data_IF_863314412813
#
_entry.id   IF_863314412813
#
_cell.length_a   1.000
_cell.length_b   1.000
_cell.length_c   1.000
_cell.angle_alpha   90.00
_cell.angle_beta   90.00
_cell.angle_gamma   90.00
#
_symmetry.space_group_name_H-M   'P 1'
#
loop_
_entity.id
_entity.type
_entity.pdbx_description
1 polymer ?
#
# COMPACT_ATOMS: atom_id res chain seq x y z
N UNK A 1 64.63 -31.34 58.43
CA UNK A 1 63.89 -30.83 57.38
C UNK A 1 63.77 -32.04 56.55
N UNK A 2 62.91 -32.43 55.73
CA UNK A 2 62.87 -34.33 55.17
C UNK A 2 63.09 -35.18 55.80
N UNK A 3 62.40 -36.30 55.64
CA UNK A 3 60.80 -36.95 55.31
C UNK A 3 60.52 -38.28 55.70
N UNK A 4 60.02 -38.56 56.52
CA UNK A 4 59.37 -40.27 56.38
C UNK A 4 58.82 -40.52 55.49
N UNK A 5 59.33 -41.31 54.73
CA UNK A 5 58.53 -42.58 53.61
C UNK A 5 57.48 -43.42 54.43
N UNK A 6 55.84 -43.09 54.17
CA UNK A 6 55.28 -44.22 54.66
C UNK A 6 54.32 -44.99 53.48
N UNK A 7 54.99 -46.22 53.20
CA UNK A 7 53.95 -47.31 52.24
C UNK A 7 52.61 -47.40 52.15
N UNK A 8 51.97 -46.88 50.78
CA UNK A 8 50.65 -46.97 50.55
C UNK A 8 50.22 -48.19 49.67
N UNK A 9 49.49 -49.25 50.01
CA UNK A 9 49.25 -50.19 49.00
C UNK A 9 48.41 -49.67 48.38
N UNK A 10 48.06 -50.48 46.96
CA UNK A 10 47.05 -49.89 45.65
C UNK A 10 45.82 -50.80 46.59
N UNK A 11 44.62 -49.79 45.98
CA UNK A 11 43.45 -50.56 46.16
C UNK A 11 42.76 -50.50 44.76
N UNK A 12 42.44 -51.82 44.17
CA UNK A 12 41.90 -52.26 43.19
C UNK A 12 40.63 -51.66 43.36
N UNK A 13 40.22 -50.53 42.65
CA UNK A 13 38.38 -50.74 42.12
C UNK A 13 38.31 -51.33 40.79
N UNK A 14 37.21 -51.96 41.46
CA UNK A 14 36.75 -52.71 40.22
C UNK A 14 35.69 -52.10 39.27
N UNK A 15 35.49 -51.21 38.57
CA UNK A 15 34.52 -50.74 37.20
C UNK A 15 33.86 -51.69 36.86
N UNK A 16 32.49 -52.27 37.85
CA UNK A 16 31.31 -52.47 36.98
C UNK A 16 31.22 -52.05 35.28
N UNK A 17 31.05 -52.59 34.15
CA UNK A 17 30.66 -52.27 32.94
C UNK A 17 29.58 -52.66 32.75
N UNK A 18 28.67 -51.67 33.15
CA UNK A 18 26.64 -52.21 32.66
C UNK A 18 26.67 -51.81 31.35
N UNK A 19 26.35 -52.37 30.31
CA UNK A 19 26.18 -51.98 29.06
C UNK A 19 25.01 -51.45 29.20
N UNK A 20 24.58 -50.36 29.18
CA UNK A 20 23.21 -49.39 29.02
C UNK A 20 23.25 -49.89 27.40
N UNK A 21 21.96 -50.98 26.93
CA UNK A 21 21.22 -50.64 25.69
C UNK A 21 20.94 -49.66 25.53
N UNK A 22 21.47 -48.88 24.53
CA UNK A 22 20.42 -47.65 24.39
C UNK A 22 19.22 -47.74 23.78
N UNK A 23 17.91 -46.95 24.34
CA UNK A 23 16.85 -47.36 23.56
C UNK A 23 16.42 -46.84 22.47
N UNK A 24 15.73 -47.45 21.15
CA UNK A 24 15.83 -46.99 20.06
C UNK A 24 14.53 -45.22 20.45
N UNK A 25 15.94 -43.83 19.86
CA UNK A 25 14.88 -43.15 19.74
C UNK A 25 13.74 -42.98 19.24
N UNK A 26 12.67 -42.86 20.26
CA UNK A 26 11.31 -43.07 19.54
C UNK A 26 11.22 -41.79 18.85
N UNK A 27 10.41 -42.82 17.33
CA UNK A 27 10.37 -41.59 16.33
C UNK A 27 9.61 -40.53 16.68
N UNK A 28 9.38 -39.20 16.76
CA UNK A 28 8.77 -38.19 16.70
C UNK A 28 7.33 -38.42 16.12
N UNK A 29 6.09 -38.52 17.06
CA UNK A 29 4.81 -38.45 16.57
C UNK A 29 4.78 -37.68 15.34
N UNK A 30 4.09 -37.68 14.64
CA UNK A 30 3.88 -36.96 13.24
C UNK A 30 2.81 -35.89 13.87
N UNK A 31 3.70 -34.40 13.39
CA UNK A 31 2.97 -33.61 14.10
C UNK A 31 1.39 -33.29 13.50
N UNK A 32 0.63 -33.10 14.39
CA UNK A 32 -1.16 -33.19 14.28
C UNK A 32 -1.45 -31.92 14.00
N UNK A 33 -1.75 -31.54 12.54
CA UNK A 33 -2.20 -30.57 12.14
C UNK A 33 -3.54 -29.87 11.79
N UNK A 34 -3.97 -29.06 12.08
CA UNK A 34 -5.57 -28.66 12.27
C UNK A 34 -6.16 -28.72 10.35
N UNK A 35 -6.80 -29.41 10.60
CA UNK A 35 -7.85 -29.91 9.28
C UNK A 35 -8.86 -29.18 9.26
N UNK A 36 -9.50 -28.59 10.10
CA UNK A 36 -10.74 -28.04 10.14
C UNK A 36 -11.10 -26.30 10.96
N UNK A 37 -9.98 -26.04 10.95
CA UNK A 37 -9.87 -25.12 11.54
C UNK A 37 -10.21 -24.10 10.47
N UNK A 38 -11.24 -22.37 10.39
CA UNK A 38 -10.57 -21.77 9.13
C UNK A 38 -9.00 -21.36 9.32
N UNK A 39 -8.77 -21.52 7.65
CA UNK A 39 -7.18 -21.17 7.33
C UNK A 39 -7.06 -19.81 7.14
N UNK A 40 -5.86 -19.38 8.00
CA UNK A 40 -5.43 -17.77 7.68
C UNK A 40 -4.17 -17.66 6.95
N UNK A 41 -4.05 -16.48 6.26
CA UNK A 41 -3.06 -16.46 5.23
C UNK A 41 -1.91 -15.50 6.09
N UNK A 42 -0.34 -15.49 5.98
CA UNK A 42 0.45 -15.19 6.97
C UNK A 42 1.55 -14.77 5.82
N UNK A 43 1.96 -13.21 5.90
CA UNK A 43 3.22 -12.72 5.54
C UNK A 43 4.72 -13.81 6.78
N UNK A 44 5.78 -14.50 5.67
CA UNK A 44 6.57 -14.62 6.64
C UNK A 44 7.99 -14.48 5.95
N UNK A 45 8.82 -14.16 6.95
CA UNK A 45 9.71 -13.43 6.96
C UNK A 45 11.25 -14.44 6.90
N UNK A 46 11.92 -14.47 6.01
CA UNK A 46 13.45 -15.40 6.00
C UNK A 46 14.63 -14.40 5.42
N UNK A 47 15.42 -15.18 5.48
CA UNK A 47 16.89 -14.16 4.93
C UNK A 47 16.51 -14.19 3.19
N UNK A 48 16.69 -13.12 2.04
CA UNK A 48 17.04 -12.91 1.26
C UNK A 48 17.15 -13.80 0.71
N UNK A 49 17.33 -14.98 -0.40
CA UNK A 49 17.63 -15.55 -1.47
C UNK A 49 17.58 -17.14 -0.60
N UNK A 50 17.62 -17.34 0.67
CA UNK A 50 16.72 -18.76 1.02
C UNK A 50 16.00 -19.45 0.30
N UNK A 51 16.63 -20.85 0.34
CA UNK A 51 16.07 -21.97 -0.97
C UNK A 51 14.58 -22.13 -0.72
N UNK A 52 14.22 -21.94 -1.91
CA UNK A 52 12.32 -22.60 -1.79
C UNK A 52 11.99 -24.15 -0.78
N UNK A 53 12.87 -25.05 -1.00
CA UNK A 53 13.36 -26.49 -0.37
C UNK A 53 12.99 -26.44 1.13
N UNK A 54 14.19 -24.79 1.90
CA UNK A 54 14.35 -24.99 3.13
C UNK A 54 12.87 -24.71 3.74
N UNK A 55 12.22 -22.97 2.77
CA UNK A 55 10.99 -22.55 3.19
C UNK A 55 9.79 -23.62 3.22
N UNK A 56 9.78 -24.57 2.15
CA UNK A 56 8.59 -25.31 2.22
C UNK A 56 8.63 -26.62 3.32
N UNK A 57 9.97 -26.58 3.84
CA UNK A 57 10.15 -27.72 5.07
C UNK A 57 9.79 -27.21 6.69
N UNK A 58 10.41 -25.62 6.37
CA UNK A 58 9.79 -25.31 7.36
C UNK A 58 8.64 -25.16 7.62
N UNK A 59 7.73 -24.41 6.66
CA UNK A 59 6.43 -24.24 6.73
C UNK A 59 5.64 -26.01 6.49
N UNK A 60 5.57 -26.81 6.04
CA UNK A 60 4.91 -27.91 6.13
C UNK A 60 5.45 -28.42 7.98
N UNK A 61 6.63 -28.50 8.34
CA UNK A 61 6.56 -28.97 10.13
C UNK A 61 6.14 -28.08 10.82
N UNK A 62 5.50 -26.93 10.82
CA UNK A 62 4.93 -26.27 11.52
C UNK A 62 3.37 -25.71 10.98
N UNK A 63 3.07 -26.92 10.19
CA UNK A 63 1.73 -27.06 9.61
C UNK A 63 0.92 -25.96 8.77
N UNK A 64 1.95 -25.13 8.35
CA UNK A 64 1.59 -24.31 6.96
C UNK A 64 1.80 -24.85 5.61
N UNK A 65 0.50 -24.35 4.75
CA UNK A 65 0.61 -23.99 3.11
C UNK A 65 1.57 -23.70 2.46
N UNK A 66 2.44 -23.64 1.64
CA UNK A 66 2.97 -22.16 0.69
C UNK A 66 1.77 -21.47 -0.21
N UNK A 67 1.63 -20.50 -0.23
CA UNK A 67 0.73 -19.64 -1.33
C UNK A 67 1.68 -19.54 -2.04
N UNK A 68 2.66 -18.47 -1.83
CA UNK A 68 3.64 -17.55 -2.91
C UNK A 68 4.78 -18.27 -2.12
N UNK A 69 6.06 -17.74 -3.05
CA UNK A 69 7.44 -17.14 -2.28
C UNK A 69 8.07 -16.58 -3.07
N UNK A 70 8.37 -15.24 -2.49
CA UNK A 70 9.26 -13.96 -3.68
C UNK A 70 10.78 -14.21 -3.03
N UNK A 71 11.41 -14.99 -3.17
CA UNK A 71 12.78 -15.30 -2.71
C UNK A 71 13.67 -14.35 -3.22
N UNK A 72 13.50 -13.18 -3.87
CA UNK A 72 14.29 -11.94 -4.25
C UNK A 72 14.41 -11.53 -2.91
N UNK A 73 13.23 -11.47 -1.91
CA UNK A 73 12.49 -10.03 -0.71
C UNK A 73 12.87 -11.56 0.56
N UNK A 74 12.81 -12.73 0.12
CA UNK A 74 12.94 -13.23 1.28
C UNK A 74 11.35 -13.49 2.34
N UNK A 75 10.03 -13.51 1.70
CA UNK A 75 9.14 -13.24 1.86
C UNK A 75 8.27 -14.34 1.24
N UNK A 76 7.61 -15.20 2.52
CA UNK A 76 6.57 -16.14 2.14
C UNK A 76 5.63 -15.71 2.21
N UNK A 77 4.40 -16.28 1.46
CA UNK A 77 2.94 -16.25 1.42
C UNK A 77 2.47 -17.80 1.91
N UNK A 78 1.75 -17.84 3.47
CA UNK A 78 1.82 -19.27 3.80
C UNK A 78 0.37 -19.36 4.40
N UNK A 79 -0.37 -20.15 3.80
CA UNK A 79 -1.96 -20.72 5.05
C UNK A 79 -1.47 -21.69 5.76
N UNK A 80 -1.96 -21.41 6.85
CA UNK A 80 -2.10 -21.92 8.15
C UNK A 80 -3.83 -22.22 9.13
N UNK A 81 -3.92 -23.62 9.32
CA UNK A 81 -5.57 -23.11 10.08
C UNK A 81 -4.96 -23.84 11.42
N UNK A 82 -3.60 -23.95 12.07
CA UNK A 82 -3.43 -24.09 13.34
C UNK A 82 -3.15 -22.64 14.06
N UNK A 83 -4.02 -22.03 15.09
CA UNK A 83 -3.91 -21.14 16.12
C UNK A 83 -2.59 -21.14 16.40
N UNK A 84 -1.76 -21.67 16.60
CA UNK A 84 0.07 -21.59 17.07
C UNK A 84 0.93 -21.00 16.06
N UNK A 85 -0.06 -21.24 14.71
CA UNK A 85 1.33 -21.06 13.97
C UNK A 85 2.50 -19.77 13.79
N UNK A 86 1.80 -19.11 13.98
CA UNK A 86 2.81 -17.25 14.25
C UNK A 86 3.90 -17.84 15.34
N UNK A 87 3.70 -18.60 16.94
CA UNK A 87 4.49 -18.89 17.54
C UNK A 87 5.49 -20.08 17.08
N UNK A 88 4.85 -20.76 16.48
CA UNK A 88 5.67 -22.21 15.74
C UNK A 88 7.08 -21.43 14.86
N UNK A 89 6.49 -20.53 14.15
CA UNK A 89 7.41 -19.97 12.70
C UNK A 89 8.34 -18.85 13.95
N UNK A 90 7.62 -17.75 15.24
CA UNK A 90 8.50 -17.16 15.53
C UNK A 90 7.30 -16.02 15.43
N UNK A 91 7.02 -14.97 16.43
CA UNK A 91 6.18 -14.01 16.29
C UNK A 91 6.79 -12.42 15.74
N UNK A 92 8.03 -12.29 15.70
CA UNK A 92 9.00 -11.65 14.79
C UNK A 92 9.12 -11.64 12.92
N UNK A 93 8.35 -13.03 12.76
CA UNK A 93 8.81 -14.30 11.80
C UNK A 93 7.80 -14.00 10.92
N UNK A 94 6.44 -14.10 11.30
CA UNK A 94 5.05 -14.17 10.90
C UNK A 94 3.79 -13.19 11.17
N UNK A 95 3.10 -13.15 10.50
CA UNK A 95 1.75 -11.93 10.53
C UNK A 95 0.81 -12.35 9.89
N UNK A 96 -0.09 -11.91 10.39
CA UNK A 96 -1.71 -12.67 9.80
C UNK A 96 -2.45 -11.41 9.80
N UNK A 97 -3.10 -10.52 9.15
CA UNK A 97 -4.02 -9.42 9.32
C UNK A 97 -5.18 -9.31 9.16
N UNK A 98 -6.10 -11.07 8.84
CA UNK A 98 -7.23 -11.54 8.78
C UNK A 98 -7.11 -12.53 10.08
N UNK A 99 -6.65 -12.82 10.51
CA UNK A 99 -6.62 -13.23 12.06
C UNK A 99 -6.46 -12.18 12.87
N UNK A 100 -5.89 -11.37 13.01
CA UNK A 100 -5.82 -10.22 14.10
C UNK A 100 -7.21 -9.29 13.54
N UNK A 101 -8.29 -9.08 12.03
CA UNK A 101 -9.80 -8.92 12.02
C UNK A 101 -10.50 -9.85 12.56
N UNK A 102 -10.06 -11.29 12.73
CA UNK A 102 -11.25 -12.01 13.05
C UNK A 102 -11.14 -12.34 14.69
N UNK A 103 -10.15 -11.83 15.33
CA UNK A 103 -10.16 -12.25 16.63
C UNK A 103 -10.77 -10.74 16.90
N UNK A 104 -10.58 -9.78 16.28
CA UNK A 104 -11.21 -8.76 16.78
C UNK A 104 -12.62 -8.72 17.04
N UNK A 105 -12.87 -8.89 15.86
CA UNK A 105 -14.66 -9.73 15.75
C UNK A 105 -14.73 -10.15 16.80
N UNK A 106 -14.24 -11.43 16.95
CA UNK A 106 -15.14 -11.81 18.26
C UNK A 106 -14.93 -10.94 19.54
N UNK A 107 -14.12 -10.10 19.27
CA UNK A 107 -13.63 -9.44 20.92
C UNK A 107 -14.66 -7.97 21.02
N UNK A 108 -15.39 -7.24 19.64
CA UNK A 108 -16.03 -6.70 19.73
C UNK A 108 -16.67 -5.59 18.58
N UNK A 109 -18.09 -5.37 18.98
CA UNK A 109 -18.88 -4.80 17.67
C UNK A 109 -18.89 -3.18 17.67
N UNK A 110 -18.68 -2.89 16.55
CA UNK A 110 -18.87 -1.34 15.62
C UNK A 110 -17.03 -0.47 15.64
N UNK A 111 -16.52 -1.22 14.27
CA UNK A 111 -15.78 0.31 13.88
C UNK A 111 -16.48 0.40 12.42
N UNK A 112 -17.25 1.48 12.27
CA UNK A 112 -18.00 1.97 11.14
C UNK A 112 -17.41 3.37 10.91
N UNK A 113 -16.52 3.93 10.30
CA UNK A 113 -16.38 5.51 10.49
C UNK A 113 -15.63 5.84 9.18
N UNK A 114 -14.63 5.59 8.29
CA UNK A 114 -13.60 5.81 7.44
C UNK A 114 -14.26 5.55 5.80
N UNK A 115 -15.35 4.81 6.14
CA UNK A 115 -16.45 4.18 4.85
C UNK A 115 -17.31 5.85 4.11
N UNK A 116 -17.48 6.05 4.96
CA UNK A 116 -18.49 7.33 4.55
C UNK A 116 -18.07 8.77 3.60
N UNK A 117 -16.74 8.75 3.63
CA UNK A 117 -15.81 9.67 3.04
C UNK A 117 -15.52 9.42 1.30
N UNK A 118 -15.38 8.29 1.28
CA UNK A 118 -14.74 7.78 -0.03
C UNK A 118 -16.34 7.28 -0.86
N UNK A 119 -17.31 7.26 -0.10
CA UNK A 119 -18.24 6.49 -0.78
C UNK A 119 -18.34 7.79 -2.12
N UNK A 120 -19.11 6.53 -3.57
CA UNK A 120 -19.81 7.82 -4.61
C UNK A 120 -20.78 8.23 -4.25
N UNK A 121 -20.70 9.68 -3.87
CA UNK A 121 -21.96 10.79 -3.22
C UNK A 121 -22.95 10.68 -4.66
N UNK A 122 -22.01 11.52 -5.51
CA UNK A 122 -22.78 12.20 -6.66
C UNK A 122 -22.60 11.66 -8.08
N UNK A 123 -23.44 11.27 -8.95
CA UNK A 123 -23.20 11.02 -10.16
C UNK A 123 -23.08 12.81 -11.36
N UNK A 124 -22.47 12.36 -12.30
CA UNK A 124 -21.84 13.56 -13.23
C UNK A 124 -23.54 13.90 -13.61
N UNK A 125 -24.19 14.79 -13.61
CA UNK A 125 -25.09 15.25 -14.83
C UNK A 125 -24.82 15.33 -16.43
N UNK A 126 -25.93 14.79 -17.45
CA UNK A 126 -25.45 14.77 -18.41
C UNK A 126 -25.07 15.94 -19.12
N UNK A 127 -23.82 16.14 -19.64
CA UNK A 127 -22.92 17.22 -20.21
C UNK A 127 -21.95 17.20 -20.38
N UNK A 128 -20.99 18.31 -20.77
CA UNK A 128 -19.26 18.44 -20.68
C UNK A 128 -18.97 18.23 -19.58
N UNK A 129 -18.15 16.97 -19.16
CA UNK A 129 -17.92 16.92 -17.86
C UNK A 129 -16.68 17.78 -18.14
N UNK A 130 -15.95 18.50 -18.60
CA UNK A 130 -14.64 19.46 -18.77
C UNK A 130 -14.55 20.79 -17.57
N UNK A 131 -16.15 20.98 -17.77
CA UNK A 131 -16.43 22.17 -16.73
C UNK A 131 -16.26 21.95 -15.46
N UNK A 132 -16.50 20.65 -14.89
CA UNK A 132 -16.85 20.04 -14.01
C UNK A 132 -15.64 19.63 -12.96
N UNK A 133 -14.56 19.21 -14.13
CA UNK A 133 -12.81 19.08 -13.39
C UNK A 133 -12.63 20.08 -12.95
N UNK A 134 -12.68 21.09 -11.56
CA UNK A 134 -11.86 22.00 -10.79
C UNK A 134 -10.80 21.56 -10.48
N UNK A 135 -10.67 19.87 -10.01
CA UNK A 135 -9.27 19.49 -9.56
C UNK A 135 -8.25 19.29 -10.66
N UNK A 136 -9.11 19.01 -12.26
CA UNK A 136 -7.89 19.20 -13.47
C UNK A 136 -6.97 20.14 -13.35
N UNK A 137 -8.26 21.60 -13.22
CA UNK A 137 -7.89 22.86 -14.08
C UNK A 137 -7.34 22.97 -12.48
N UNK A 138 -7.19 22.94 -11.49
CA UNK A 138 -6.11 23.42 -10.09
C UNK A 138 -4.54 23.17 -10.45
N UNK A 139 -4.44 21.97 -11.02
CA UNK A 139 -3.39 21.33 -11.47
C UNK A 139 -2.88 21.62 -12.80
N UNK A 140 -3.40 22.66 -13.56
CA UNK A 140 -3.06 23.00 -15.25
C UNK A 140 -3.36 21.34 -15.97
N UNK A 141 -3.90 20.59 -15.47
CA UNK A 141 -4.12 19.41 -16.43
C UNK A 141 -4.53 19.50 -17.98
N UNK A 142 -5.55 20.10 -18.33
CA UNK A 142 -5.94 20.80 -19.58
C UNK A 142 -4.51 21.34 -20.53
N UNK A 143 -4.36 22.23 -19.56
CA UNK A 143 -2.76 23.09 -20.38
C UNK A 143 -2.40 22.13 -20.83
N UNK A 144 -1.53 20.83 -20.05
CA UNK A 144 -0.73 20.09 -19.65
C UNK A 144 -1.15 19.11 -21.18
N UNK A 145 -2.21 18.46 -20.82
CA UNK A 145 -3.22 17.56 -22.06
C UNK A 145 -2.58 18.28 -23.58
N UNK A 146 -3.33 19.75 -23.30
CA UNK A 146 -2.99 19.78 -25.14
C UNK A 146 -1.22 19.94 -25.65
N UNK A 147 -0.50 19.86 -24.85
CA UNK A 147 0.91 19.51 -25.35
C UNK A 147 1.44 18.34 -25.29
N UNK A 148 1.55 17.48 -24.19
CA UNK A 148 1.37 16.18 -23.94
C UNK A 148 0.80 15.59 -23.09
N UNK A 149 0.13 14.34 -23.61
CA UNK A 149 -0.36 13.14 -22.78
C UNK A 149 -0.46 11.98 -22.21
N UNK A 150 1.32 12.21 -22.28
CA UNK A 150 1.81 11.09 -21.82
C UNK A 150 2.50 10.14 -22.64
N UNK A 151 3.35 8.70 -22.37
CA UNK A 151 3.30 8.07 -23.05
C UNK A 151 2.94 6.72 -23.09
N UNK A 152 2.47 5.87 -24.26
CA UNK A 152 2.24 4.46 -23.66
C UNK A 152 2.95 3.00 -23.35
N UNK A 153 4.41 3.99 -23.32
CA UNK A 153 6.01 2.95 -22.78
C UNK A 153 5.55 3.64 -21.12
N UNK A 154 5.04 4.09 -20.60
CA UNK A 154 4.87 4.68 -19.00
C UNK A 154 3.60 3.28 -19.00
N UNK A 155 3.41 2.60 -17.85
CA UNK A 155 3.06 2.16 -16.80
C UNK A 155 2.67 2.69 -15.72
N UNK A 156 1.46 2.92 -15.36
CA UNK A 156 0.81 3.48 -13.80
C UNK A 156 -0.08 2.15 -13.06
N UNK A 157 0.62 1.37 -11.93
CA UNK A 157 0.07 0.27 -11.30
C UNK A 157 -1.15 0.72 -9.94
N UNK A 158 -1.91 0.99 -10.58
CA UNK A 158 -3.56 0.92 -9.71
C UNK A 158 -3.51 0.00 -8.79
N UNK A 159 -2.93 -0.08 -7.48
CA UNK A 159 -2.96 -1.10 -6.56
C UNK A 159 -4.10 -0.64 -5.53
N UNK A 160 -5.18 -0.99 -5.42
CA UNK A 160 -6.71 -0.82 -5.08
C UNK A 160 -7.65 -2.17 -5.40
N UNK A 161 -9.01 -1.74 -5.50
CA UNK A 161 -10.12 -2.58 -5.44
C UNK A 161 -10.34 -2.89 -6.69
N UNK A 162 -9.43 -2.83 -7.81
CA UNK A 162 -10.13 -3.41 -9.16
C UNK A 162 -10.18 -2.06 -10.25
N UNK A 163 -9.97 -2.37 -11.01
CA UNK A 163 -10.38 -1.36 -12.48
C UNK A 163 -11.63 -2.08 -13.26
N UNK A 164 -12.90 -1.48 -13.34
CA UNK A 164 -13.75 -1.59 -14.15
C UNK A 164 -12.74 -1.53 -15.70
N UNK A 165 -12.56 -2.09 -16.47
CA UNK A 165 -11.83 -2.19 -17.61
C UNK A 165 -12.62 -1.74 -18.70
N UNK A 166 -13.99 -2.14 -18.61
CA UNK A 166 -14.91 -2.17 -19.97
C UNK A 166 -15.73 -0.33 -19.66
N UNK A 167 -15.12 0.58 -18.76
CA UNK A 167 -14.99 1.43 -19.33
C UNK A 167 -14.83 2.50 -20.20
N UNK A 168 -15.83 3.53 -20.78
CA UNK A 168 -15.60 3.82 -21.58
C UNK A 168 -14.49 4.76 -21.85
N UNK A 169 -13.99 5.83 -21.01
CA UNK A 169 -12.75 6.40 -20.42
C UNK A 169 -11.93 5.70 -20.26
N UNK A 170 -11.94 4.51 -19.81
CA UNK A 170 -10.57 3.88 -19.64
C UNK A 170 -10.11 1.92 -20.14
N UNK A 171 -11.00 1.75 -21.53
CA UNK A 171 -11.40 0.73 -22.26
C UNK A 171 -9.70 0.90 -22.89
N UNK A 172 -9.15 1.84 -23.27
CA UNK A 172 -8.11 2.18 -24.25
C UNK A 172 -6.34 1.73 -23.31
N UNK A 173 -6.95 2.64 -21.89
CA UNK A 173 -5.78 2.89 -21.40
C UNK A 173 -5.28 1.10 -20.23
N UNK A 174 -6.15 0.72 -19.74
CA UNK A 174 -6.03 -0.51 -18.82
C UNK A 174 -5.39 -1.41 -19.83
N UNK A 175 -4.40 -2.40 -19.18
CA UNK A 175 -3.16 -3.10 -20.11
C UNK A 175 -4.10 -4.49 -19.00
N UNK A 176 -4.48 -5.08 -19.80
CA UNK A 176 -4.73 -6.62 -19.21
C UNK A 176 -3.59 -7.77 -19.16
N UNK A 177 -2.59 -7.61 -19.84
CA UNK A 177 -1.28 -8.30 -19.69
C UNK A 177 -0.39 -8.00 -18.54
N UNK A 178 -0.81 -6.91 -17.90
CA UNK A 178 0.23 -6.05 -16.94
C UNK A 178 -0.90 -5.88 -15.36
N UNK A 179 -2.22 -6.79 -15.53
CA UNK A 179 -2.77 -6.74 -14.35
C UNK A 179 -2.95 -8.02 -13.60
N UNK A 180 -2.98 -7.99 -12.28
CA UNK A 180 -3.42 -9.08 -11.62
C UNK A 180 -3.94 -8.88 -10.28
N UNK A 181 -4.51 -10.18 -9.79
CA UNK A 181 -5.20 -10.15 -8.90
C UNK A 181 -4.20 -10.31 -7.20
N UNK A 182 -4.38 -9.62 -6.42
CA UNK A 182 -3.17 -9.88 -5.41
C UNK A 182 -3.47 -10.15 -4.11
N UNK A 183 -4.98 -10.24 -3.58
CA UNK A 183 -5.80 -10.14 -2.45
C UNK A 183 -5.17 -11.32 -1.78
N UNK A 184 -4.85 -12.92 -2.18
CA UNK A 184 -4.27 -13.93 -1.74
C UNK A 184 -2.77 -14.25 -1.22
N UNK A 185 -1.92 -13.04 -1.70
CA UNK A 185 -0.77 -12.83 -1.61
C UNK A 185 -0.02 -13.57 -3.04
N UNK A 186 -0.89 -14.56 -3.89
CA UNK A 186 0.13 -14.64 -4.93
C UNK A 186 -1.08 -13.67 -6.13
N UNK A 187 -0.19 -13.71 -7.05
CA UNK A 187 -0.74 -13.40 -8.53
C UNK A 187 -1.73 -13.68 -9.32
N UNK A 188 -2.36 -13.53 -9.16
CA UNK A 188 -3.75 -14.25 -10.73
C UNK A 188 -4.18 -12.56 -11.41
N UNK A 189 -3.55 -13.77 -12.56
CA UNK A 189 -3.52 -12.70 -14.16
C UNK A 189 -5.25 -12.64 -14.69
N UNK A 190 -6.26 -13.76 -14.03
CA UNK A 190 -7.58 -13.99 -14.47
C UNK A 190 -8.39 -13.08 -14.74
N UNK A 191 -8.83 -12.29 -15.67
CA UNK A 191 -9.77 -11.07 -15.50
C UNK A 191 -10.79 -10.65 -14.34
N UNK A 192 -11.06 -12.11 -13.81
CA UNK A 192 -12.14 -11.79 -12.52
C UNK A 192 -11.56 -11.52 -11.40
N UNK A 193 -9.88 -11.49 -11.41
CA UNK A 193 -9.30 -11.29 -10.26
C UNK A 193 -9.02 -10.17 -10.10
N UNK A 194 -8.62 -9.26 -11.07
CA UNK A 194 -8.40 -7.91 -11.02
C UNK A 194 -9.59 -6.79 -11.47
N UNK A 195 -10.49 -7.44 -11.83
CA UNK A 195 -11.77 -6.41 -11.60
C UNK A 195 -12.58 -6.12 -10.41
N UNK A 196 -13.41 -4.78 -10.38
CA UNK A 196 -14.15 -4.83 -9.49
C UNK A 196 -14.58 -5.61 -9.00
N UNK A 197 -15.05 -5.62 -7.59
CA UNK A 197 -16.07 -6.66 -7.22
C UNK A 197 -17.40 -6.13 -5.95
N UNK A 198 -16.59 -5.54 -4.83
CA UNK A 198 -17.44 -4.40 -4.32
C UNK A 198 -17.51 -2.81 -4.01
N UNK A 199 -16.32 -2.89 -4.78
CA UNK A 199 -16.11 -0.98 -4.57
C UNK A 199 -15.57 -0.63 -6.18
N UNK A 200 -15.92 0.35 -5.96
CA UNK A 200 -15.47 1.66 -7.35
C UNK A 200 -14.41 2.23 -7.50
N UNK A 201 -14.10 2.66 -6.07
CA UNK A 201 -12.49 2.94 -5.66
C UNK A 201 -11.70 3.12 -6.45
N UNK A 202 -10.99 1.78 -6.81
CA UNK A 202 -9.81 1.75 -8.03
C UNK A 202 -10.15 1.62 -9.41
N UNK A 203 -11.52 2.40 -9.43
CA UNK A 203 -12.09 2.39 -11.05
C UNK A 203 -12.31 4.02 -10.98
N UNK A 204 -12.22 4.59 -10.06
CA UNK A 204 -11.96 6.53 -10.03
C UNK A 204 -10.88 6.66 -9.59
N UNK A 205 -9.88 6.37 -8.97
CA UNK A 205 -8.46 6.23 -9.13
C UNK A 205 -8.10 6.10 -10.47
N UNK A 206 -8.78 5.23 -10.99
CA UNK A 206 -7.78 5.04 -12.35
C UNK A 206 -8.49 6.24 -13.37
N UNK A 207 -9.65 6.74 -13.71
CA UNK A 207 -10.17 7.37 -14.26
C UNK A 207 -9.51 8.94 -13.89
N UNK A 208 -8.91 9.50 -12.32
CA UNK A 208 -8.55 10.10 -12.14
C UNK A 208 -6.96 10.89 -13.04
N UNK A 209 -6.04 9.32 -13.15
CA UNK A 209 -4.62 9.13 -13.36
C UNK A 209 -4.81 9.49 -14.46
N UNK A 210 -5.57 8.62 -16.16
CA UNK A 210 -5.35 8.45 -17.16
C UNK A 210 -6.88 8.09 -17.86
N UNK A 211 -8.27 8.31 -17.36
CA UNK A 211 -9.20 8.21 -18.16
C UNK A 211 -9.53 9.20 -19.31
N UNK A 212 -10.04 8.54 -20.32
CA UNK A 212 -10.42 9.83 -21.60
C UNK A 212 -12.19 9.28 -22.23
N UNK A 213 -12.53 10.33 -22.28
CA UNK A 213 -13.94 10.36 -22.88
C UNK A 213 -14.29 11.44 -23.75
N UNK A 214 -13.58 11.98 -24.63
CA UNK A 214 -13.71 12.55 -25.46
C UNK A 214 -15.53 13.18 -25.57
N UNK A 215 -16.38 12.10 -25.53
CA UNK A 215 -17.87 12.26 -25.79
C UNK A 215 -18.81 12.81 -24.63
N UNK A 216 -18.04 12.33 -23.44
CA UNK A 216 -18.18 13.05 -22.08
C UNK A 216 -17.66 14.59 -21.51
N UNK A 217 -16.48 14.94 -23.00
CA UNK A 217 -15.82 15.63 -22.23
C UNK A 217 -14.78 15.28 -21.20
N UNK A 218 -14.60 14.17 -20.90
CA UNK A 218 -13.85 13.89 -19.81
C UNK A 218 -12.77 13.87 -19.85
N UNK A 219 -11.61 13.56 -19.11
CA UNK A 219 -10.16 13.59 -18.81
C UNK A 219 -9.31 13.76 -18.32
N UNK A 220 -8.58 12.57 -17.70
CA UNK A 220 -7.65 12.81 -16.45
C UNK A 220 -6.39 13.54 -16.52
N UNK A 221 -5.37 13.32 -16.27
CA UNK A 221 -3.94 13.63 -16.15
C UNK A 221 -2.89 13.08 -16.99
N UNK A 222 -2.94 11.65 -17.15
CA UNK A 222 -2.05 11.07 -17.88
C UNK A 222 -2.28 10.28 -19.10
N UNK A 223 -3.42 10.81 -20.15
CA UNK A 223 -4.29 10.00 -21.00
C UNK A 223 -3.71 8.88 -21.46
N UNK A 224 -2.33 9.49 -21.79
CA UNK A 224 -1.83 8.52 -22.79
C UNK A 224 -1.05 7.78 -22.42
N UNK A 225 -0.65 7.34 -21.05
CA UNK A 225 -0.24 6.35 -20.06
C UNK A 225 -1.15 4.95 -20.35
N UNK A 226 -0.32 4.02 -20.10
CA UNK A 226 -1.03 2.04 -20.02
C UNK A 226 -1.58 2.37 -18.39
N UNK A 227 -2.76 2.26 -17.80
CA UNK A 227 -3.00 1.00 -16.29
C UNK A 227 -2.95 0.12 -16.54
N UNK A 228 -2.23 -0.57 -15.02
CA UNK A 228 -2.24 -1.75 -14.82
C UNK A 228 -3.40 -1.97 -13.34
N UNK A 229 -3.97 -2.78 -13.68
CA UNK A 229 -5.45 -2.95 -12.21
C UNK A 229 -4.35 -4.08 -11.47
N UNK A 230 -3.84 -3.60 -10.00
CA UNK A 230 -3.48 -4.40 -9.23
C UNK A 230 -4.28 -4.84 -8.24
N UNK A 231 -5.14 -5.47 -8.00
CA UNK A 231 -6.34 -6.12 -7.08
C UNK A 231 -5.94 -6.39 -5.60
N UNK A 232 -5.41 -5.67 -4.64
CA UNK A 232 -4.97 -5.42 -3.19
C UNK A 232 -6.38 -5.31 -2.47
N UNK A 233 -7.14 -4.88 -2.76
CA UNK A 233 -8.18 -4.69 -1.56
C UNK A 233 -8.91 -5.82 -1.76
N UNK A 234 -9.74 -6.44 -1.11
CA UNK A 234 -10.20 -7.93 -0.64
C UNK A 234 -12.23 -7.40 -1.06
N UNK A 235 -12.50 -8.00 -0.75
CA UNK A 235 -14.61 -8.08 -0.43
C UNK A 235 -15.08 -7.06 0.39
N UNK A 236 -14.24 -7.33 1.72
CA UNK A 236 -14.70 -6.67 3.13
C UNK A 236 -13.72 -5.11 2.84
N UNK A 237 -13.11 -4.97 2.10
CA UNK A 237 -12.43 -3.69 2.05
C UNK A 237 -10.83 -3.44 2.94
N UNK A 238 -10.69 -4.37 3.42
CA UNK A 238 -8.91 -4.71 3.57
C UNK A 238 -7.98 -4.43 2.90
N UNK A 239 -6.71 -4.20 2.82
CA UNK A 239 -5.63 -4.74 2.03
C UNK A 239 -4.43 -5.32 3.57
N UNK A 240 -4.60 -6.62 3.45
CA UNK A 240 -3.26 -6.96 4.22
C UNK A 240 -2.28 -6.74 3.99
N UNK A 241 -1.21 -7.67 4.83
CA UNK A 241 0.58 -7.36 3.99
C UNK A 241 0.68 -7.63 2.92
N UNK A 242 0.21 -9.40 3.12
CA UNK A 242 0.42 -10.07 1.95
C UNK A 242 -0.01 -9.72 0.52
N UNK A 243 -0.84 -9.01 0.48
CA UNK A 243 -1.58 -8.62 -0.72
C UNK A 243 -0.74 -7.60 -1.20
N UNK A 244 -0.40 -6.23 -0.39
CA UNK A 244 0.59 -5.78 -0.59
C UNK A 244 2.16 -5.95 -0.89
N UNK A 245 2.27 -7.03 -0.50
CA UNK A 245 3.82 -7.68 -1.15
C UNK A 245 3.58 -7.92 -2.46
N UNK A 246 2.40 -8.38 -2.82
CA UNK A 246 1.98 -9.01 -3.68
C UNK A 246 2.20 -8.03 -4.96
N UNK A 247 1.43 -6.84 -4.59
CA UNK A 247 1.34 -6.10 -5.35
C UNK A 247 2.70 -4.96 -5.87
N UNK A 248 3.44 -4.94 -4.77
CA UNK A 248 4.86 -4.01 -4.95
C UNK A 248 5.61 -5.09 -5.86
N UNK A 249 5.76 -6.03 -5.42
CA UNK A 249 6.55 -6.89 -6.39
C UNK A 249 6.49 -7.00 -7.51
N UNK A 250 4.74 -7.49 -8.09
CA UNK A 250 3.69 -7.45 -9.31
C UNK A 250 4.88 -6.07 -10.12
N UNK A 251 4.59 -4.59 -9.47
CA UNK A 251 5.11 -4.27 -10.10
C UNK A 251 6.30 -4.00 -10.69
N UNK A 252 7.22 -4.18 -9.88
CA UNK A 252 8.51 -4.29 -10.00
C UNK A 252 9.02 -5.47 -10.97
N UNK A 253 8.37 -6.73 -11.02
CA UNK A 253 8.51 -7.31 -12.16
C UNK A 253 7.74 -7.48 -13.71
N UNK A 254 6.87 -6.37 -13.48
CA UNK A 254 6.53 -5.58 -14.52
C UNK A 254 6.78 -4.89 -15.58
N UNK A 255 7.74 -3.91 -14.81
CA UNK A 255 8.65 -2.72 -14.77
C UNK A 255 7.78 -1.40 -14.74
N UNK A 256 7.15 -1.17 -13.98
CA UNK A 256 6.19 -0.22 -13.88
C UNK A 256 6.68 0.74 -13.78
N UNK A 257 6.34 2.31 -14.09
CA UNK A 257 7.37 3.49 -13.63
C UNK A 257 6.63 4.05 -11.95
N UNK A 258 5.23 3.64 -12.38
CA UNK A 258 4.56 4.92 -11.25
C UNK A 258 3.45 3.53 -10.25
N UNK A 259 3.23 3.65 -8.86
CA UNK A 259 2.21 3.33 -8.46
C UNK A 259 1.66 4.28 -7.35
N UNK A 260 -0.16 3.83 -7.67
CA UNK A 260 -0.75 4.70 -6.77
C UNK A 260 -1.04 4.05 -5.88
N UNK A 261 -1.00 4.02 -4.81
CA UNK A 261 -1.15 3.56 -3.30
C UNK A 261 -2.39 4.44 -2.46
N UNK A 262 -4.13 4.19 -2.68
CA UNK A 262 -4.90 5.33 -1.84
C UNK A 262 -5.29 4.61 -0.77
N UNK A 263 -4.50 3.74 0.44
CA UNK A 263 -4.49 2.99 1.18
C UNK A 263 -3.71 3.08 2.07
N UNK A 264 -4.24 2.59 3.71
CA UNK A 264 -3.16 2.04 4.47
C UNK A 264 -3.12 0.47 4.96
N UNK A 265 -2.36 -0.37 5.16
CA UNK A 265 -2.35 -1.50 5.32
C UNK A 265 -2.98 -1.83 6.69
N UNK A 266 -4.41 -2.72 6.08
CA UNK A 266 -4.93 -3.24 7.15
C UNK A 266 -3.95 -3.98 8.40
N UNK A 267 -4.54 -4.48 9.37
CA UNK A 267 -5.62 -4.02 10.22
C UNK A 267 -5.56 -2.67 11.64
N UNK A 268 -4.53 -2.32 11.53
CA UNK A 268 -4.12 -1.36 12.31
C UNK A 268 -3.97 -0.43 11.54
N UNK A 269 -3.73 1.28 11.76
CA UNK A 269 -3.21 2.45 11.32
C UNK A 269 -2.03 2.48 11.13
N UNK A 270 -1.60 1.68 11.97
CA UNK A 270 0.74 1.85 12.35
C UNK A 270 1.06 0.50 12.65
N UNK A 271 2.24 -0.15 11.66
CA UNK A 271 2.75 -1.36 12.01
C UNK A 271 3.96 -0.87 12.99
N UNK A 272 4.20 -1.39 14.03
CA UNK A 272 5.54 -0.86 15.20
C UNK A 272 6.70 -1.81 14.69
N UNK A 273 7.86 -1.50 13.92
CA UNK A 273 8.76 -2.22 13.53
C UNK A 273 9.84 -3.00 14.60
N UNK A 274 9.36 -2.95 15.78
CA UNK A 274 10.07 -3.58 16.95
C UNK A 274 9.23 -4.13 17.77
N UNK A 275 7.53 -4.54 17.06
CA UNK A 275 6.71 -5.23 18.19
C UNK A 275 6.70 -6.48 17.72
N UNK A 276 6.43 -7.63 18.47
CA UNK A 276 5.79 -9.26 18.07
C UNK A 276 4.24 -9.17 17.14
N UNK A 277 4.87 -9.55 15.96
CA UNK A 277 3.70 -9.77 15.05
C UNK A 277 4.21 -8.17 13.72
N UNK A 278 4.06 -7.27 14.14
CA UNK A 278 3.70 -6.02 13.56
C UNK A 278 5.57 -5.89 12.31
N UNK A 279 6.26 -6.02 13.44
CA UNK A 279 7.62 -6.43 12.58
C UNK A 279 7.82 -7.26 11.81
N UNK A 280 7.08 -7.90 11.50
CA UNK A 280 7.07 -9.21 10.74
C UNK A 280 6.20 -8.68 9.19
N UNK A 281 5.42 -7.29 9.61
CA UNK A 281 4.55 -7.23 8.53
C UNK A 281 4.99 -5.81 7.86
N UNK A 282 6.09 -5.01 8.79
CA UNK A 282 6.62 -3.97 8.27
C UNK A 282 7.74 -4.54 7.36
N UNK A 283 8.42 -5.21 7.94
CA UNK A 283 9.65 -5.74 7.00
C UNK A 283 9.33 -6.56 5.90
N UNK A 284 7.92 -7.38 5.48
CA UNK A 284 7.95 -8.15 4.73
C UNK A 284 7.07 -6.82 3.41
N UNK A 285 6.42 -5.43 3.65
CA UNK A 285 5.98 -4.43 2.90
C UNK A 285 7.24 -3.79 2.57
N UNK A 286 8.10 -2.97 3.67
CA UNK A 286 9.28 -2.76 3.73
C UNK A 286 10.22 -3.32 2.31
N UNK A 287 10.26 -4.38 2.65
CA UNK A 287 11.60 -4.99 1.47
C UNK A 287 10.75 -5.14 -0.07
N UNK A 288 9.33 -5.28 -0.17
CA UNK A 288 8.33 -5.58 -1.12
C UNK A 288 8.51 -4.02 -1.72
N UNK A 289 8.28 -2.47 -1.03
CA UNK A 289 8.80 -1.49 -1.59
C UNK A 289 10.25 -1.48 -2.28
N UNK A 290 10.94 -1.40 -1.36
CA UNK A 290 12.78 -1.20 -1.91
C UNK A 290 12.67 -2.21 -2.99
N UNK A 291 12.45 -3.53 -3.05
CA UNK A 291 12.51 -4.07 -4.18
C UNK A 291 11.78 -3.82 -5.65
N UNK A 292 10.59 -3.03 -5.07
CA UNK A 292 10.08 -2.37 -6.46
C UNK A 292 10.41 -0.96 -7.01
N UNK A 293 11.01 -0.22 -5.89
CA UNK A 293 12.28 1.17 -6.11
C UNK A 293 13.34 0.89 -6.58
N UNK A 294 14.04 -0.11 -6.33
CA UNK A 294 14.67 -0.63 -6.71
C UNK A 294 14.97 -1.48 -8.19
N UNK A 295 13.95 -1.28 -8.96
CA UNK A 295 13.30 -1.65 -10.10
C UNK A 295 13.06 -0.94 -11.01
N UNK A 296 13.07 0.57 -10.09
CA UNK A 296 12.40 1.75 -10.68
C UNK A 296 11.43 2.37 -10.82
N UNK A 297 10.46 1.55 -10.06
CA UNK A 297 8.82 2.14 -9.61
C UNK A 297 9.22 3.43 -8.71
N UNK A 298 8.48 4.11 -8.64
CA UNK A 298 8.20 5.22 -7.83
C UNK A 298 6.92 5.02 -7.47
N UNK A 299 6.48 4.72 -6.26
CA UNK A 299 5.25 4.35 -5.39
C UNK A 299 4.60 6.08 -4.84
N UNK A 300 3.53 5.91 -5.12
CA UNK A 300 3.01 7.20 -4.69
C UNK A 300 1.61 6.62 -3.54
N UNK A 301 1.91 7.62 -2.21
CA UNK A 301 0.75 6.71 -1.45
C UNK A 301 -0.03 8.79 -0.96
N UNK A 302 -1.65 7.97 -0.56
CA UNK A 302 -2.00 8.98 0.20
C UNK A 302 -1.90 9.09 1.80
N UNK A 303 -1.89 10.20 1.89
CA UNK A 303 -1.09 10.85 3.62
C UNK A 303 -2.92 9.86 4.45
N UNK A 304 -3.75 9.74 4.43
CA UNK A 304 -4.66 9.14 5.38
C UNK A 304 -5.54 10.41 5.43
N UNK A 305 -6.76 9.80 6.12
CA UNK A 305 -8.63 10.46 5.97
C UNK A 305 -8.95 10.81 7.65
N UNK A 306 -7.96 10.61 8.23
CA UNK A 306 -8.36 11.03 9.90
C UNK A 306 -8.23 12.54 10.72
N UNK A 307 -7.27 13.45 9.85
CA UNK A 307 -7.02 14.68 9.96
C UNK A 307 -6.68 15.00 11.22
N UNK A 308 -5.44 14.11 11.49
CA UNK A 308 -4.11 14.51 12.65
C UNK A 308 -2.89 14.74 11.68
N UNK A 309 -2.15 14.77 12.74
CA UNK A 309 -0.54 15.06 12.20
C UNK A 309 0.34 13.28 13.18
N UNK A 310 0.57 13.01 11.50
CA UNK A 310 0.99 11.74 11.86
C UNK A 310 2.20 11.77 12.55
N UNK A 311 2.80 12.29 12.82
CA UNK A 311 3.79 12.48 13.89
C UNK A 311 4.30 12.79 15.65
N UNK A 312 2.64 12.93 15.70
CA UNK A 312 2.44 13.45 17.24
C UNK A 312 1.48 11.91 17.83
N UNK A 313 1.41 10.95 16.79
CA UNK A 313 0.31 10.09 17.80
C UNK A 313 1.19 9.02 18.49
N UNK A 314 0.63 8.89 20.10
CA UNK A 314 0.99 7.46 20.49
C UNK A 314 0.01 6.79 20.68
N UNK A 315 -1.19 6.39 20.19
CA UNK A 315 -1.88 5.12 20.62
C UNK A 315 -2.63 5.16 18.90
N UNK A 316 -2.49 3.82 17.81
CA UNK A 316 -3.40 3.64 17.04
C UNK A 316 -4.92 3.42 17.28
N UNK A 317 -6.15 4.28 16.37
CA UNK A 317 -6.99 4.04 16.22
C UNK A 317 -8.27 2.91 16.24
N UNK A 318 -6.76 2.28 14.87
CA UNK A 318 -7.70 1.42 14.70
C UNK A 318 -7.28 -0.45 15.41
N UNK A 319 -6.34 -0.13 16.05
CA UNK A 319 -6.41 -1.29 16.40
C UNK A 319 -5.32 -0.70 17.91
N UNK A 320 -5.80 -0.31 18.74
CA UNK A 320 -5.45 -0.08 20.09
C UNK A 320 -4.49 -0.65 20.90
N UNK A 321 -3.12 0.41 20.29
CA UNK A 321 -1.97 -0.46 20.58
C UNK A 321 -0.87 0.79 20.95
N UNK A 322 -0.01 1.09 21.50
CA UNK A 322 1.22 2.03 21.94
C UNK A 322 1.65 2.38 20.45
N UNK A 323 1.69 3.57 20.18
CA UNK A 323 2.58 4.30 18.75
C UNK A 323 3.98 5.34 19.68
N UNK A 324 4.78 4.44 19.05
CA UNK A 324 6.33 5.63 19.22
C UNK A 324 7.20 5.34 17.55
N UNK A 325 8.06 6.02 18.26
CA UNK A 325 9.16 6.17 16.79
C UNK A 325 9.05 5.07 15.81
N UNK A 326 9.21 3.61 15.96
CA UNK A 326 9.41 2.53 15.41
C UNK A 326 8.11 2.71 14.81
N UNK A 327 6.41 3.15 14.56
CA UNK A 327 5.61 2.64 13.93
C UNK A 327 5.53 3.79 13.03
N UNK A 328 4.90 3.18 11.74
CA UNK A 328 4.77 4.00 10.78
C UNK A 328 3.67 3.44 9.97
N UNK A 329 2.87 4.44 9.22
CA UNK A 329 1.47 4.25 8.22
C UNK A 329 1.86 3.46 7.11
N UNK A 330 1.58 2.23 6.40
CA UNK A 330 2.05 1.93 5.50
C UNK A 330 1.11 1.80 4.63
N UNK A 331 1.67 1.92 3.31
CA UNK A 331 3.04 2.16 3.06
C UNK A 331 3.84 3.64 3.05
N UNK A 332 3.31 4.58 3.13
CA UNK A 332 3.84 6.01 2.78
C UNK A 332 4.90 6.08 4.16
N UNK A 333 5.04 5.16 4.69
CA UNK A 333 6.47 5.41 6.07
C UNK A 333 7.28 4.69 5.61
N UNK A 334 7.38 4.39 3.90
CA UNK A 334 8.58 3.75 3.53
C UNK A 334 9.26 4.69 3.01
N UNK A 335 11.00 4.45 3.40
CA UNK A 335 11.70 5.94 2.60
C UNK A 335 11.47 5.56 0.72
N UNK A 336 11.11 6.79 0.26
CA UNK A 336 11.29 7.07 -1.35
C UNK A 336 9.83 6.69 -1.80
N UNK A 337 8.70 6.44 -0.88
CA UNK A 337 7.17 6.80 -1.02
C UNK A 337 6.97 8.38 -1.17
N UNK A 338 5.99 8.98 -2.23
CA UNK A 338 5.60 9.83 -2.15
C UNK A 338 4.35 9.80 -1.54
N UNK A 339 4.20 10.49 -0.14
CA UNK A 339 3.24 11.12 0.19
C UNK A 339 2.66 12.03 -0.01
N UNK A 340 1.40 12.15 -0.42
CA UNK A 340 0.42 12.94 -0.82
C UNK A 340 -0.54 13.79 0.00
N UNK A 341 -0.72 14.78 0.51
CA UNK A 341 -2.07 15.50 1.26
C UNK A 341 -3.10 15.74 -0.03
N UNK A 342 -4.03 16.11 0.78
CA UNK A 342 -5.48 16.92 0.05
C UNK A 342 -5.97 17.86 0.63
N UNK A 343 -6.06 18.88 -0.74
CA UNK A 343 -6.95 20.19 -0.85
C UNK A 343 -8.26 20.24 -1.34
N UNK A 344 -8.85 21.19 -1.13
CA UNK A 344 -10.18 20.91 -1.00
C UNK A 344 -10.31 22.63 -2.49
N UNK A 345 -11.58 22.76 -3.18
CA UNK A 345 -11.17 23.91 -3.77
C UNK A 345 -10.55 25.08 -3.45
N UNK A 346 -11.02 25.49 -1.99
CA UNK A 346 -9.93 26.64 -2.27
C UNK A 346 -8.41 26.85 -2.36
N UNK A 347 -8.12 25.67 -2.29
CA UNK A 347 -6.14 25.47 -2.46
C UNK A 347 -5.95 25.10 -0.90
N UNK A 348 -7.00 25.05 0.27
CA UNK A 348 -6.80 24.85 1.63
C UNK A 348 -6.98 23.06 1.95
N UNK A 349 -5.69 22.71 2.77
CA UNK A 349 -5.80 21.59 3.06
C UNK A 349 -7.63 21.35 4.05
N UNK A 350 -7.47 19.99 2.61
CA UNK A 350 -9.01 19.42 3.28
C UNK A 350 -9.03 18.89 4.72
N UNK A 351 -10.13 18.87 5.58
CA UNK A 351 -9.97 18.76 6.78
C UNK A 351 -9.80 17.44 7.64
N UNK A 352 -10.27 16.22 6.70
CA UNK A 352 -9.78 14.84 6.89
C UNK A 352 -8.52 14.77 6.39
N UNK A 353 -7.84 15.21 6.09
CA UNK A 353 -5.91 14.66 5.41
C UNK A 353 -5.57 15.25 6.79
N UNK A 354 -4.70 14.14 6.91
CA UNK A 354 -3.60 13.64 7.52
C UNK A 354 -2.11 14.75 6.98
N UNK A 355 -1.51 15.58 7.89
CA UNK A 355 -0.48 16.06 7.91
C UNK A 355 0.61 16.05 8.87
N UNK A 356 1.87 16.25 8.62
CA UNK A 356 3.01 16.32 9.50
C UNK A 356 4.61 15.88 8.57
N UNK A 357 4.25 14.34 7.76
CA UNK A 357 5.68 14.09 7.11
C UNK A 357 4.58 14.04 5.29
N UNK A 358 4.94 15.09 4.81
CA UNK A 358 4.15 15.15 3.19
C UNK A 358 5.07 15.13 2.64
N UNK A 359 4.76 15.20 0.99
CA UNK A 359 5.91 15.19 0.34
C UNK A 359 5.36 16.42 -0.65
N UNK A 360 4.34 15.79 -1.21
CA UNK A 360 3.29 17.11 -1.97
C UNK A 360 1.95 17.23 -2.00
N UNK A 361 1.04 18.52 -1.88
CA UNK A 361 -0.96 18.24 -1.66
C UNK A 361 -1.07 17.99 -3.17
N UNK A 362 -2.34 17.73 -3.33
CA UNK A 362 -2.87 17.64 -4.58
C UNK A 362 -4.55 17.49 -4.35
N UNK A 363 -5.37 17.49 -5.45
CA UNK A 363 -6.77 17.66 -4.89
C UNK A 363 -7.29 16.96 -4.55
N UNK A 364 -8.00 16.68 -3.60
CA UNK A 364 -8.54 15.65 -2.86
C UNK A 364 -10.08 15.88 -2.99
N UNK A 365 -10.03 17.21 -2.36
CA UNK A 365 -11.81 17.87 -2.36
C UNK A 365 -12.33 17.80 -0.79
N UNK A 366 -13.16 18.58 -0.56
CA UNK A 366 -13.39 18.73 0.95
C UNK A 366 -15.10 19.18 0.53
N UNK A 367 -16.14 18.86 1.90
CA UNK A 367 -17.19 18.55 1.66
C UNK A 367 -17.53 20.11 1.97
N UNK A 368 -17.09 21.15 2.96
CA UNK A 368 -17.25 22.37 3.64
C UNK A 368 -16.48 23.22 1.99
N UNK A 369 -16.10 23.00 1.17
CA UNK A 369 -15.46 23.98 0.48
C UNK A 369 -15.96 23.35 -1.10
N UNK A 370 -17.27 24.29 -1.50
CA UNK A 370 -17.96 24.85 -2.84
C UNK A 370 -17.32 25.07 -3.69
N UNK A 371 -17.14 24.74 -4.90
CA UNK A 371 -17.03 25.23 -6.30
C UNK A 371 -18.48 26.37 -6.58
N UNK A 372 -18.25 27.55 -7.50
CA UNK A 372 -18.97 27.98 -7.76
C UNK A 372 -19.77 27.00 -8.87
N UNK A 373 -21.49 27.47 -9.09
CA UNK A 373 -22.22 26.91 -9.70
C UNK A 373 -21.51 26.55 -11.13
N UNK A 374 -21.76 25.31 -11.41
CA UNK A 374 -20.95 24.65 -12.94
C UNK A 374 -19.61 24.84 -13.53
N UNK A 375 -19.23 24.64 -11.82
CA UNK A 375 -17.95 24.05 -11.58
C UNK A 375 -17.29 22.56 -11.17
N UNK A 376 -18.51 21.98 -11.43
CA UNK A 376 -18.82 20.76 -10.73
C UNK A 376 -18.81 20.36 -8.96
N UNK A 377 -18.36 19.13 -8.44
CA UNK A 377 -19.03 19.34 -6.97
C UNK A 377 -17.93 18.97 -6.45
N UNK A 378 -17.90 19.56 -4.89
CA UNK A 378 -16.93 19.97 -4.22
C UNK A 378 -15.87 18.47 -3.57
N UNK A 379 -15.99 17.22 -4.44
CA UNK A 379 -15.15 16.97 -4.75
C UNK A 379 -14.89 16.25 -6.18
N UNK A 380 -13.80 15.93 -6.05
CA UNK A 380 -12.81 15.30 -7.17
C UNK A 380 -14.19 13.88 -8.52
N UNK A 381 -13.79 14.76 -9.75
CA UNK A 381 -15.11 14.15 -10.44
C UNK A 381 -14.72 12.69 -11.10
N UNK A 382 -14.75 11.84 -11.26
CA UNK A 382 -14.25 10.74 -12.01
C UNK A 382 -14.42 9.64 -12.14
N UNK A 383 -14.65 8.41 -12.79
CA UNK A 383 -14.91 7.06 -13.71
C UNK A 383 -15.39 6.12 -11.90
N UNK A 384 -16.65 5.76 -12.81
CA UNK A 384 -17.43 4.40 -11.33
C UNK A 384 -17.41 3.00 -12.28
N UNK A 385 -18.54 2.13 -11.71
CA UNK A 385 -18.37 0.72 -11.83
C UNK A 385 -19.88 0.80 -12.59
N UNK A 386 -20.58 1.58 -12.36
CA UNK A 386 -22.30 2.06 -12.50
C UNK A 386 -22.31 2.25 -13.89
N UNK A 387 -22.30 1.21 -14.59
CA UNK A 387 -22.40 1.23 -16.41
C UNK A 387 -22.15 2.02 -17.06
N UNK A 388 -21.01 3.01 -16.93
CA UNK A 388 -19.99 3.78 -17.70
C UNK A 388 -20.12 5.40 -17.23
N UNK A 389 -20.86 5.26 -15.36
CA UNK A 389 -21.01 6.59 -15.39
C UNK A 389 -19.81 7.45 -14.54
N UNK A 390 -20.02 8.20 -13.98
CA UNK A 390 -19.05 9.01 -13.72
C UNK A 390 -19.40 9.41 -12.09
N UNK A 391 -18.69 9.63 -11.29
CA UNK A 391 -19.10 10.47 -9.88
C UNK A 391 -17.99 10.75 -9.19
N UNK A 392 -18.36 11.77 -7.82
CA UNK A 392 -17.84 12.25 -6.98
C UNK A 392 -17.14 11.35 -5.91
N UNK A 393 -16.19 11.91 -5.10
CA UNK A 393 -15.53 10.96 -4.10
C UNK A 393 -14.32 12.11 -3.41
N UNK A 394 -14.50 12.25 -2.38
CA UNK A 394 -13.98 13.08 -1.52
C UNK A 394 -12.45 12.06 -0.91
N UNK A 395 -11.80 12.36 -0.46
CA UNK A 395 -10.42 11.99 -0.10
C UNK A 395 -9.12 12.21 -0.17
N UNK A 396 -7.83 11.59 0.70
CA UNK A 396 -6.13 12.06 -0.02
C UNK A 396 -6.10 10.91 -0.77
N UNK A 397 -7.42 9.86 -0.67
CA UNK A 397 -7.15 8.95 -1.95
C UNK A 397 -7.63 9.34 -3.35
N UNK A 398 -8.23 10.44 -3.49
CA UNK A 398 -8.66 10.94 -4.90
C UNK A 398 -7.51 12.17 -4.85
N UNK A 399 -6.91 12.97 -3.50
CA UNK A 399 -5.03 13.53 -3.99
C UNK A 399 -4.19 13.15 -4.45
N UNK A 400 -4.12 11.25 -4.37
CA UNK A 400 -2.83 10.65 -4.27
C UNK A 400 -2.36 10.08 -6.05
N UNK A 401 -3.78 9.98 -6.66
CA UNK A 401 -3.75 9.80 -8.44
C UNK A 401 -3.92 11.00 -8.77
N UNK A 402 -3.99 12.26 -8.69
CA UNK A 402 -3.53 13.29 -9.30
C UNK A 402 -2.13 13.69 -9.07
N UNK A 403 -1.51 13.12 -8.55
CA UNK A 403 0.50 13.07 -7.73
C UNK A 403 0.97 12.02 -8.88
N UNK A 404 0.24 11.00 -8.86
CA UNK A 404 1.13 9.57 -9.99
C UNK A 404 0.39 9.79 -10.99
N UNK A 405 -0.46 10.64 -11.48
CA UNK A 405 -0.57 11.23 -13.21
C UNK A 405 0.58 12.22 -13.38
N UNK A 406 0.56 13.11 -13.00
CA UNK A 406 1.99 14.12 -12.82
C UNK A 406 3.45 13.57 -12.69
N UNK A 407 3.53 12.55 -12.02
CA UNK A 407 4.82 11.75 -11.95
C UNK A 407 4.74 11.07 -13.18
N UNK A 408 3.62 10.40 -13.63
CA UNK A 408 3.59 9.71 -15.04
C UNK A 408 3.98 10.22 -16.24
N UNK A 409 2.89 11.42 -16.32
CA UNK A 409 4.02 12.55 -17.40
C UNK A 409 5.39 13.10 -17.52
N UNK A 410 5.88 13.33 -15.93
CA UNK A 410 7.40 13.07 -15.39
C UNK A 410 7.87 11.81 -16.09
N UNK A 411 7.33 11.23 -16.04
CA UNK A 411 7.75 9.62 -16.24
C UNK A 411 8.03 9.35 -17.64
N UNK A 412 6.98 9.50 -18.39
CA UNK A 412 6.92 9.52 -19.99
C UNK A 412 8.09 10.26 -20.80
N UNK A 413 8.16 11.58 -19.96
CA UNK A 413 9.12 12.85 -20.52
C UNK A 413 10.55 12.47 -20.18
N UNK A 414 11.02 11.81 -19.16
CA UNK A 414 12.20 11.64 -18.66
C UNK A 414 12.56 10.06 -18.58
N UNK A 415 12.14 9.65 -19.67
CA UNK A 415 12.28 8.31 -19.79
C UNK A 415 13.49 7.34 -19.21
N UNK A 416 13.36 6.61 -18.12
CA UNK A 416 14.74 5.67 -17.29
C UNK A 416 15.01 6.70 -16.29
N UNK A 417 14.26 7.72 -16.19
CA UNK A 417 14.74 8.04 -14.92
C UNK A 417 14.62 7.53 -13.74
N UNK A 418 15.63 7.57 -12.84
CA UNK A 418 15.35 6.48 -11.47
C UNK A 418 14.30 7.35 -10.25
N UNK A 419 13.70 6.50 -9.64
CA UNK A 419 12.37 6.91 -9.26
C UNK A 419 12.90 8.06 -7.60
N UNK A 420 13.80 8.18 -7.52
CA UNK A 420 14.45 9.01 -6.49
C UNK A 420 14.78 10.67 -6.99
N UNK A 421 14.62 10.60 -8.27
CA UNK A 421 15.04 11.74 -8.67
C UNK A 421 13.72 11.92 -9.88
N UNK A 422 12.64 11.24 -10.43
CA UNK A 422 11.80 11.18 -10.78
C UNK A 422 10.54 12.04 -9.23
N UNK A 423 11.25 11.67 -8.11
CA UNK A 423 10.25 12.11 -6.66
C UNK A 423 10.76 13.08 -6.65
N UNK A 424 12.17 13.78 -7.13
CA UNK A 424 12.64 15.27 -7.17
C UNK A 424 12.41 16.12 -7.73
N UNK A 425 11.97 15.83 -9.36
CA UNK A 425 11.16 16.57 -9.98
C UNK A 425 9.85 16.57 -9.66
N UNK A 426 9.48 15.76 -9.17
CA UNK A 426 7.70 15.99 -8.87
C UNK A 426 7.54 17.15 -7.61
N UNK A 427 8.27 16.93 -6.84
CA UNK A 427 8.10 17.93 -5.64
C UNK A 427 9.07 19.44 -6.20
N UNK A 428 10.22 19.41 -6.88
CA UNK A 428 10.80 20.64 -7.95
C UNK A 428 9.84 21.37 -8.25
N UNK A 429 8.70 20.51 -8.86
CA UNK A 429 8.00 21.46 -10.11
C UNK A 429 6.49 21.46 -9.84
N UNK A 430 6.32 21.33 -7.82
CA UNK A 430 5.29 21.77 -7.37
C UNK A 430 4.97 23.19 -6.96
N UNK A 431 4.24 23.92 -7.10
CA UNK A 431 3.54 25.07 -6.80
C UNK A 431 3.71 25.37 -5.32
N UNK A 432 4.74 25.77 -5.29
CA UNK A 432 4.56 26.41 -3.08
C UNK A 432 3.41 26.71 -2.98
N UNK A 433 2.57 26.15 -1.41
CA UNK A 433 1.32 26.60 -0.73
C UNK A 433 1.91 26.82 0.32
N UNK A 434 2.06 28.37 1.01
CA UNK A 434 2.03 28.48 2.30
C UNK A 434 1.17 28.30 3.33
N UNK A 435 1.39 28.05 4.77
CA UNK A 435 0.74 28.18 5.69
C UNK A 435 -0.31 29.60 5.86
N UNK A 436 -1.51 28.81 5.26
CA UNK A 436 -2.24 30.42 5.54
C UNK A 436 -2.17 31.04 7.64
N UNK A 437 -2.30 32.28 8.07
CA UNK A 437 -2.00 32.48 8.78
C UNK A 437 -3.70 31.99 9.90
N UNK A 438 -4.60 31.18 9.65
CA UNK A 438 -5.64 30.31 9.91
C UNK A 438 -5.44 29.04 10.30
N UNK A 439 -3.94 28.74 10.01
CA UNK A 439 -3.80 27.24 9.85
C UNK A 439 -2.83 27.22 10.99
N UNK A 440 -3.65 27.16 12.66
CA UNK A 440 -2.57 27.23 13.57
C UNK A 440 -1.67 26.00 13.81
N UNK A 441 -1.29 24.62 13.49
CA UNK A 441 -1.21 23.36 13.05
C UNK A 441 0.03 23.20 11.94
N UNK A 442 -0.09 23.76 11.27
CA UNK A 442 0.50 24.16 9.59
C UNK A 442 2.34 24.64 10.27
N UNK A 443 3.24 23.96 9.96
CA UNK A 443 4.49 24.36 10.20
C UNK A 443 5.21 24.61 8.97
N UNK A 444 6.62 25.17 9.35
CA UNK A 444 8.06 24.92 8.21
C UNK A 444 7.49 26.02 6.96
N UNK A 445 8.47 26.21 6.18
CA UNK A 445 8.44 27.02 5.00
C UNK A 445 7.64 26.70 3.74
N UNK A 446 6.94 28.14 3.27
CA UNK A 446 6.34 27.99 1.78
C UNK A 446 6.70 26.81 0.82
N UNK A 447 8.00 26.68 0.65
CA UNK A 447 8.61 25.59 -0.44
C UNK A 447 8.76 23.86 0.24
N UNK A 448 8.21 23.83 2.03
CA UNK A 448 8.66 22.45 1.97
C UNK A 448 7.68 22.79 4.03
N UNK A 449 6.21 22.30 4.09
CA UNK A 449 5.66 22.60 5.23
C UNK A 449 4.87 21.52 5.48
N UNK A 450 4.12 21.69 6.94
CA UNK A 450 3.62 20.06 7.41
C UNK A 450 2.43 19.54 6.48
N UNK A 451 1.71 20.52 5.93
CA UNK A 451 0.50 20.30 5.09
C UNK A 451 0.42 20.11 3.78
N UNK A 452 1.69 20.96 2.97
CA UNK A 452 1.65 20.98 1.58
C UNK A 452 2.63 20.33 1.11
N UNK A 453 3.82 19.83 2.03
CA UNK A 453 4.81 19.69 1.64
C UNK A 453 5.69 20.64 0.80
N UNK A 454 6.05 20.17 -0.28
CA UNK A 454 6.78 20.78 -1.36
C UNK A 454 6.03 21.66 -2.07
N UNK A 455 4.58 21.83 -2.12
CA UNK A 455 3.18 22.03 -2.59
C UNK A 455 2.32 21.41 -3.52
N UNK A 456 1.70 21.92 -4.34
CA UNK A 456 0.72 21.32 -5.20
C UNK A 456 1.24 20.98 -6.37
N UNK A 457 0.94 20.01 -6.51
CA UNK A 457 1.03 19.37 -8.08
C UNK A 457 0.70 20.01 -9.15
N UNK A 458 1.77 20.32 -10.70
CA UNK A 458 1.57 21.12 -11.38
C UNK A 458 1.70 20.01 -12.75
N UNK A 459 0.29 19.99 -13.45
CA UNK A 459 0.83 18.50 -14.60
C UNK A 459 1.50 19.65 -15.60
N UNK A 460 1.21 20.67 -15.71
CA UNK A 460 1.76 21.86 -16.85
C UNK A 460 3.03 21.82 -16.72
N UNK A 461 3.94 22.22 -15.35
CA UNK A 461 5.56 22.25 -15.84
C UNK A 461 5.75 20.99 -15.89
N UNK A 462 4.97 19.52 -15.44
CA UNK A 462 5.84 18.36 -16.10
C UNK A 462 5.79 18.42 -17.20
N UNK A 463 5.09 18.96 -17.91
CA UNK A 463 5.56 18.93 -19.56
C UNK A 463 6.22 19.61 -20.55
N UNK A 464 6.92 20.79 -19.88
CA UNK A 464 6.92 22.03 -20.20
C UNK A 464 8.64 22.15 -20.77
#
# INVERSE_FOLDING_TARGET
MSRLRRMAAPLVLAVGGGLFAAAPAAEAAPVACDTTSTPYTYVVTYQPGTRASAVDKELAAKCGTKVAYYSEIGVAIASSRNADFQQKIGVYRAYSGGKDVASAAAARSSLGAVRTLEDTRTFAASGDLSAQQWDMKAIHAPEANKKYQGSRAVTVGVLDSGIDATHPALSSAVSAAASAGCVTGAADTAPASWAPTTSDHGTHVAGTIAGKDPAAGFTGIAPGVRLASVKVVNDDGYIFPEAAVCGFVWAAKHGFQVTNNSYYIDPGMFFCSREPGDAAAYEAVRRAIEFSTRHGVLNVSAAGNSGFDTTTQTTDPNRPHPVDKSCGILPKAIDGVVTVSSVGYAGTKSSFSNYGEIDVTAPGGDFSQLPPDGAGPSCPLSTTVFGGQYGSKCGTSMASPHAAGVAALLASRFRGLPPQLLAKVLTGEADPVKCASTETECTGPAKNNSYYGHGLVNALDAVR
#
